data_IF_465300217224
#
_entry.id   IF_465300217224
#
_cell.length_a   1.000
_cell.length_b   1.000
_cell.length_c   1.000
_cell.angle_alpha   90.00
_cell.angle_beta   90.00
_cell.angle_gamma   90.00
#
_symmetry.space_group_name_H-M   'P 1'
#
loop_
_entity.id
_entity.type
_entity.pdbx_description
1 polymer ?
#
# COMPACT_ATOMS: atom_id res chain seq x y z
N UNK A 1 -6.50 -8.92 -24.14
CA UNK A 1 -5.29 -9.66 -23.44
C UNK A 1 -5.35 -8.40 -22.61
N UNK A 2 -6.45 -8.56 -21.63
CA UNK A 2 -6.08 -7.38 -20.16
C UNK A 2 -5.24 -7.87 -18.94
N UNK A 3 -5.06 -9.22 -19.06
CA UNK A 3 -4.56 -9.79 -18.06
C UNK A 3 -2.89 -8.70 -17.96
N UNK A 4 -2.91 -8.72 -16.26
CA UNK A 4 -1.46 -8.21 -15.72
C UNK A 4 -0.62 -8.73 -16.03
N UNK A 5 0.93 -8.85 -16.01
CA UNK A 5 1.87 -9.56 -16.06
C UNK A 5 2.95 -8.82 -14.95
N UNK A 6 3.76 -10.15 -14.57
CA UNK A 6 4.60 -9.86 -13.38
C UNK A 6 5.53 -8.66 -14.12
N UNK A 7 6.06 -8.76 -14.96
CA UNK A 7 7.21 -8.16 -15.44
C UNK A 7 6.55 -5.89 -15.34
N UNK A 8 5.19 -6.51 -15.75
CA UNK A 8 4.73 -4.66 -15.46
C UNK A 8 4.42 -4.41 -14.04
N UNK A 9 4.14 -5.10 -13.00
CA UNK A 9 4.29 -5.41 -11.62
C UNK A 9 5.39 -5.07 -10.88
N UNK A 10 6.88 -5.80 -11.29
CA UNK A 10 7.65 -5.56 -10.68
C UNK A 10 8.34 -4.06 -11.30
N UNK A 11 8.25 -3.70 -12.54
CA UNK A 11 8.71 -2.45 -13.29
C UNK A 11 7.79 -1.32 -12.14
N UNK A 12 6.62 -1.43 -11.44
CA UNK A 12 5.69 -0.39 -10.99
C UNK A 12 6.11 -0.37 -9.68
N UNK A 13 6.85 -2.03 -8.62
CA UNK A 13 7.19 -1.70 -7.68
C UNK A 13 8.46 -1.06 -7.35
N UNK A 14 9.29 -1.36 -8.45
CA UNK A 14 10.66 -0.47 -8.64
C UNK A 14 10.44 1.15 -8.47
N UNK A 15 9.56 1.48 -9.51
CA UNK A 15 9.36 3.24 -9.04
C UNK A 15 8.83 3.07 -8.02
N UNK A 16 8.05 2.78 -7.28
CA UNK A 16 7.23 2.64 -6.46
C UNK A 16 8.57 2.99 -5.00
N UNK A 17 9.12 1.96 -4.90
CA UNK A 17 10.27 1.84 -3.86
C UNK A 17 10.99 3.30 -4.06
N UNK A 18 11.74 3.69 -5.04
CA UNK A 18 11.83 5.21 -5.55
C UNK A 18 11.49 6.00 -4.90
N UNK A 19 10.00 6.35 -5.72
CA UNK A 19 9.31 7.39 -4.91
C UNK A 19 9.41 7.69 -3.81
N UNK A 20 9.03 6.48 -3.16
CA UNK A 20 9.12 6.16 -1.37
C UNK A 20 10.59 6.45 -0.45
N UNK A 21 11.55 6.32 -1.41
CA UNK A 21 12.79 6.12 -0.51
C UNK A 21 13.24 7.91 -0.56
N UNK A 22 13.08 8.54 -2.26
CA UNK A 22 13.12 9.84 -2.08
C UNK A 22 12.30 10.66 -1.11
N UNK A 23 11.07 10.34 -1.16
CA UNK A 23 10.17 11.47 -0.05
C UNK A 23 10.32 11.01 1.35
N UNK A 24 10.99 9.69 1.44
CA UNK A 24 11.43 9.76 2.80
C UNK A 24 12.85 10.59 3.19
N UNK A 25 13.88 10.28 2.32
CA UNK A 25 15.21 11.26 2.43
C UNK A 25 14.67 12.22 2.30
N UNK A 26 13.99 13.06 1.91
CA UNK A 26 13.64 14.75 1.16
C UNK A 26 12.43 15.31 2.69
N UNK A 27 11.94 14.78 2.81
CA UNK A 27 11.08 15.25 4.15
C UNK A 27 11.57 16.04 4.95
N UNK A 28 11.98 17.39 5.05
CA UNK A 28 12.81 17.99 5.75
C UNK A 28 11.49 18.49 6.81
N UNK A 29 10.10 18.67 7.21
CA UNK A 29 9.14 19.23 7.75
C UNK A 29 9.59 18.41 9.67
N UNK A 30 10.78 18.11 9.78
CA UNK A 30 10.37 16.67 11.30
C UNK A 30 11.20 18.05 12.49
N UNK A 31 11.39 19.02 12.10
CA UNK A 31 11.86 19.80 13.26
C UNK A 31 11.79 19.84 14.70
N UNK A 32 12.10 19.23 15.61
CA UNK A 32 11.87 19.50 16.96
C UNK A 32 10.86 18.01 17.50
N UNK A 33 10.49 17.09 16.54
CA UNK A 33 10.30 15.48 17.57
C UNK A 33 11.60 15.13 18.31
N UNK A 34 11.65 15.12 19.40
CA UNK A 34 12.57 14.34 20.25
C UNK A 34 11.84 12.81 20.42
N UNK A 35 13.07 12.03 20.55
CA UNK A 35 13.25 10.43 20.70
C UNK A 35 11.98 9.83 21.76
N UNK A 36 11.14 9.53 21.63
CA UNK A 36 10.56 8.98 22.61
C UNK A 36 10.42 7.30 22.89
N UNK A 37 10.54 6.77 24.10
CA UNK A 37 10.14 5.17 24.49
C UNK A 37 8.72 4.67 23.89
N UNK A 38 8.36 3.69 23.02
CA UNK A 38 6.98 3.09 22.37
C UNK A 38 6.21 2.39 23.90
N UNK A 39 5.00 3.66 23.65
CA UNK A 39 4.14 2.78 24.22
C UNK A 39 3.40 1.59 24.04
N UNK A 40 3.31 0.61 23.73
CA UNK A 40 2.93 -0.49 23.26
C UNK A 40 1.54 -0.26 23.65
N UNK A 41 0.70 0.36 22.28
CA UNK A 41 -1.11 0.19 22.38
C UNK A 41 -1.00 -1.27 21.51
N UNK A 42 -1.43 -2.06 21.97
CA UNK A 42 -1.71 -3.48 21.13
C UNK A 42 -3.17 -2.76 20.59
N UNK A 43 -2.47 -2.92 19.46
CA UNK A 43 -3.75 -2.63 18.09
C UNK A 43 -3.97 -4.16 17.43
N UNK A 44 -5.62 -4.36 17.89
CA UNK A 44 -6.45 -5.79 17.19
C UNK A 44 -5.72 -6.04 16.36
N UNK A 45 -5.64 -7.09 15.83
CA UNK A 45 -5.16 -8.11 13.89
C UNK A 45 -6.58 -7.68 13.28
N UNK A 46 -7.52 -7.67 14.43
CA UNK A 46 -8.97 -7.77 13.43
C UNK A 46 -9.02 -5.93 12.82
N UNK A 47 -8.93 -5.46 13.72
CA UNK A 47 -8.75 -3.77 13.12
C UNK A 47 -8.00 -3.34 11.92
N UNK A 48 -6.90 -3.79 11.79
CA UNK A 48 -6.08 -3.78 11.32
C UNK A 48 -6.10 -4.30 9.58
N UNK A 49 -6.55 -5.82 9.81
CA UNK A 49 -6.91 -6.80 8.52
C UNK A 49 -8.35 -5.93 7.91
N UNK A 50 -9.76 -5.12 9.13
CA UNK A 50 -10.60 -4.64 8.49
C UNK A 50 -10.20 -2.87 7.70
N UNK A 51 -9.25 -2.35 8.11
CA UNK A 51 -8.77 -0.89 7.67
C UNK A 51 -8.06 -1.00 6.39
N UNK A 52 -6.75 -2.20 6.73
CA UNK A 52 -6.15 -2.46 4.96
C UNK A 52 -7.28 -3.42 4.01
N UNK A 53 -8.62 -4.19 4.36
CA UNK A 53 -9.65 -4.69 3.42
C UNK A 53 -10.03 -3.30 2.57
N UNK A 54 -10.63 -2.07 3.87
CA UNK A 54 -11.47 -0.56 3.55
C UNK A 54 -10.70 -0.09 2.29
N UNK A 55 -9.18 0.44 2.29
CA UNK A 55 -8.47 1.15 1.97
C UNK A 55 -8.22 0.11 0.27
N UNK A 56 -8.24 -1.32 0.40
CA UNK A 56 -8.29 -2.17 -1.02
C UNK A 56 -9.50 -2.11 -2.05
N UNK A 57 -10.66 -1.84 -1.02
CA UNK A 57 -11.99 -1.65 -1.43
C UNK A 57 -12.36 -0.32 -1.90
N UNK A 58 -11.43 0.72 -1.18
CA UNK A 58 -11.67 2.10 -1.88
C UNK A 58 -10.90 2.11 -3.16
N UNK A 59 -10.08 1.59 -3.23
CA UNK A 59 -8.55 1.91 -4.38
C UNK A 59 -9.47 1.07 -5.70
N UNK A 60 -10.32 -0.36 -5.56
CA UNK A 60 -11.03 -0.52 -6.38
C UNK A 60 -12.25 0.01 -7.05
N UNK A 61 -12.93 0.26 -6.09
CA UNK A 61 -14.45 1.30 -6.38
C UNK A 61 -13.87 2.56 -6.99
N UNK A 62 -13.44 3.45 -6.09
CA UNK A 62 -13.17 4.51 -6.49
C UNK A 62 -11.79 4.89 -7.58
N UNK A 63 -11.50 3.98 -8.65
CA UNK A 63 -10.44 3.64 -8.96
C UNK A 63 -10.20 5.24 -9.67
N UNK A 64 -11.13 5.94 -10.61
CA UNK A 64 -11.62 7.19 -11.28
C UNK A 64 -10.49 8.15 -9.87
N UNK A 65 -10.85 7.89 -9.37
CA UNK A 65 -10.05 8.91 -8.05
C UNK A 65 -8.40 8.44 -7.70
N UNK A 66 -7.88 7.07 -8.24
CA UNK A 66 -6.73 6.77 -7.73
C UNK A 66 -5.50 7.52 -7.38
N UNK A 67 -5.21 8.28 -8.85
CA UNK A 67 -4.24 9.58 -8.70
C UNK A 67 -4.17 9.64 -7.67
N UNK A 68 -5.52 10.68 -6.92
CA UNK A 68 -5.94 11.50 -6.10
C UNK A 68 -5.11 11.08 -4.73
N UNK A 69 -5.35 9.55 -4.55
CA UNK A 69 -5.39 8.52 -3.42
C UNK A 69 -3.81 8.36 -3.26
N UNK A 70 -3.46 7.85 -4.44
CA UNK A 70 -1.99 7.99 -4.82
C UNK A 70 -1.25 9.00 -4.53
N UNK A 71 -1.47 10.27 -4.49
CA UNK A 71 -0.51 11.37 -4.42
C UNK A 71 -0.93 11.32 -2.38
N UNK A 72 -1.88 11.51 -1.82
CA UNK A 72 -2.54 11.25 -0.53
C UNK A 72 -1.34 10.40 0.02
N UNK A 73 -1.68 9.56 0.05
CA UNK A 73 -1.52 8.03 0.59
C UNK A 73 0.20 8.15 1.24
N UNK A 74 0.78 8.10 -0.56
CA UNK A 74 2.20 8.13 -1.01
C UNK A 74 2.93 9.18 0.10
N UNK A 75 2.44 10.51 -0.14
CA UNK A 75 3.13 11.06 0.66
C UNK A 75 2.58 10.94 2.54
N UNK A 76 1.50 10.79 3.15
CA UNK A 76 0.72 10.04 4.56
C UNK A 76 1.94 9.35 4.89
N UNK A 77 2.05 7.99 3.87
CA UNK A 77 2.59 6.77 4.80
C UNK A 77 4.15 6.73 4.73
N UNK A 78 4.94 7.56 3.44
CA UNK A 78 6.43 8.43 3.75
C UNK A 78 6.92 9.07 4.90
N UNK A 79 6.08 9.94 5.32
CA UNK A 79 5.54 11.07 6.42
C UNK A 79 5.76 10.24 7.47
N UNK A 80 4.65 9.20 7.90
CA UNK A 80 4.36 8.36 9.20
C UNK A 80 5.92 7.42 9.23
N UNK A 81 6.50 6.63 8.18
CA UNK A 81 7.36 5.97 8.43
C UNK A 81 8.56 6.69 8.49
N UNK A 82 8.79 8.71 8.32
CA UNK A 82 10.34 9.17 8.54
C UNK A 82 10.18 9.95 10.15
N UNK A 83 8.57 9.76 10.34
CA UNK A 83 8.19 10.25 11.64
C UNK A 83 8.49 9.23 12.55
N UNK A 84 8.26 8.22 12.71
CA UNK A 84 9.16 6.46 13.24
C UNK A 84 10.34 6.50 13.03
N UNK A 85 10.90 6.81 12.19
CA UNK A 85 12.83 6.49 12.01
C UNK A 85 12.97 8.17 13.14
N UNK A 86 12.47 8.85 13.11
CA UNK A 86 13.12 10.56 13.77
C UNK A 86 12.98 10.12 15.33
N UNK A 87 11.38 9.67 15.50
CA UNK A 87 10.89 9.07 16.89
C UNK A 87 12.09 8.35 17.72
N UNK A 88 11.69 7.42 17.03
CA UNK A 88 11.94 5.66 17.30
C UNK A 88 13.67 5.27 17.00
N UNK A 89 14.49 5.91 15.97
CA UNK A 89 15.65 5.63 15.49
C UNK A 89 15.84 4.72 14.21
N UNK A 90 16.48 4.57 13.47
CA UNK A 90 16.29 3.85 12.15
C UNK A 90 16.04 2.42 12.27
N UNK A 91 16.45 1.56 13.28
CA UNK A 91 16.70 0.17 13.78
C UNK A 91 15.45 -0.20 13.84
N UNK A 92 14.83 0.22 15.27
CA UNK A 92 13.64 0.37 15.83
C UNK A 92 12.77 0.00 14.74
N UNK A 93 12.53 1.38 14.00
CA UNK A 93 11.53 1.66 12.70
C UNK A 93 11.53 0.61 11.89
N UNK A 94 12.87 0.02 11.36
CA UNK A 94 13.09 -0.73 10.55
C UNK A 94 12.51 -2.37 10.80
N UNK A 95 12.75 -2.69 11.89
CA UNK A 95 12.10 -3.73 12.59
C UNK A 95 10.63 -4.03 12.83
N UNK A 96 10.00 -2.93 13.24
CA UNK A 96 8.66 -2.81 13.31
C UNK A 96 7.85 -2.89 11.70
N UNK A 97 8.78 -2.03 10.85
CA UNK A 97 8.15 -2.14 9.48
C UNK A 97 8.22 -3.17 8.88
N UNK A 98 9.35 -4.22 9.15
CA UNK A 98 9.92 -5.55 8.63
C UNK A 98 8.77 -6.76 8.82
N UNK A 99 8.52 -6.56 9.93
CA UNK A 99 7.22 -7.63 10.77
C UNK A 99 6.08 -7.84 9.70
N UNK A 100 5.45 -6.94 9.00
CA UNK A 100 4.71 -7.02 8.31
C UNK A 100 4.71 -6.07 6.60
N UNK A 101 5.32 -5.05 7.28
CA UNK A 101 5.54 -4.40 5.64
C UNK A 101 6.66 -5.39 4.40
N UNK A 102 7.09 -6.24 4.88
CA UNK A 102 7.43 -7.50 3.77
C UNK A 102 6.55 -8.05 3.00
N UNK A 103 5.45 -8.10 3.36
CA UNK A 103 3.65 -8.90 2.47
C UNK A 103 2.91 -7.29 2.44
N UNK A 104 2.92 -6.62 3.19
CA UNK A 104 1.65 -5.23 3.32
C UNK A 104 2.23 -4.54 1.80
N UNK A 105 3.62 -4.03 1.89
CA UNK A 105 4.29 -2.90 1.03
C UNK A 105 3.87 -3.86 -0.60
N UNK A 106 4.69 -4.60 -0.75
CA UNK A 106 4.40 -5.32 -1.96
C UNK A 106 3.15 -5.48 -2.62
N UNK A 107 1.80 -5.89 -1.57
CA UNK A 107 0.30 -6.31 -1.75
C UNK A 107 -0.03 -4.49 -2.26
N UNK A 108 0.27 -3.56 -1.57
CA UNK A 108 -0.08 -2.45 -1.60
C UNK A 108 -0.18 -1.89 -3.01
N UNK A 109 1.27 -1.80 -3.43
CA UNK A 109 1.42 -1.31 -4.74
C UNK A 109 0.77 -2.43 -5.68
N UNK A 110 0.64 -3.48 -5.04
CA UNK A 110 -0.23 -4.32 -6.52
C UNK A 110 -1.59 -3.95 -6.67
N UNK A 111 -2.39 -3.87 -5.46
CA UNK A 111 -4.07 -3.36 -5.57
C UNK A 111 -3.68 -1.89 -5.98
N UNK A 112 -2.70 -0.55 -5.83
CA UNK A 112 -2.69 0.53 -6.44
C UNK A 112 -2.67 0.06 -8.11
N UNK A 113 -1.64 -0.74 -9.04
CA UNK A 113 -1.45 -1.19 -9.71
C UNK A 113 -2.82 -1.57 -10.58
N UNK A 114 -3.30 -2.46 -10.00
CA UNK A 114 -4.73 -2.74 -10.33
C UNK A 114 -5.72 -1.63 -10.42
N UNK A 115 -6.19 -0.56 -9.59
CA UNK A 115 -6.37 -0.02 -9.65
C UNK A 115 -6.19 1.15 -11.00
N UNK A 116 -4.99 1.23 -11.16
CA UNK A 116 -4.66 2.86 -11.89
C UNK A 116 -4.46 1.90 -13.72
N UNK A 117 -4.51 0.37 -13.49
CA UNK A 117 -5.40 -0.49 -14.84
C UNK A 117 -6.44 -0.01 -15.25
N UNK A 118 -7.12 -0.11 -14.49
CA UNK A 118 -8.63 -0.06 -14.16
C UNK A 118 -9.01 1.20 -14.80
N UNK A 119 -8.52 2.21 -14.65
CA UNK A 119 -8.63 3.73 -14.98
C UNK A 119 -8.17 4.16 -16.16
N UNK A 120 -6.93 3.18 -16.62
CA UNK A 120 -6.25 2.89 -17.36
C UNK A 120 -7.54 2.34 -19.06
N UNK A 121 -7.85 1.51 -18.26
CA UNK A 121 -8.67 0.59 -19.57
C UNK A 121 -9.95 1.87 -19.62
N UNK A 122 -10.38 2.24 -18.79
CA UNK A 122 -11.48 3.05 -18.61
C UNK A 122 -11.78 4.13 -19.13
N UNK A 123 -10.21 4.81 -18.82
CA UNK A 123 -10.20 6.16 -19.93
C UNK A 123 -9.88 5.76 -21.50
N UNK A 124 -9.01 4.84 -21.74
CA UNK A 124 -9.00 4.58 -23.18
C UNK A 124 -10.07 4.05 -24.09
N UNK A 125 -10.96 3.63 -22.88
CA UNK A 125 -12.02 2.91 -23.86
C UNK A 125 -13.66 3.40 -23.36
N UNK A 126 -13.64 4.34 -22.87
CA UNK A 126 -14.30 4.73 -21.87
C UNK A 126 -15.57 4.38 -21.88
N UNK A 127 -15.56 2.96 -21.51
CA UNK A 127 -16.57 1.75 -20.94
C UNK A 127 -16.46 0.82 -20.12
N UNK A 128 -17.12 0.55 -19.09
CA UNK A 128 -17.33 -0.13 -18.09
C UNK A 128 -17.48 -1.99 -17.98
N UNK A 129 -17.82 -2.08 -19.19
CA UNK A 129 -17.63 -3.32 -20.25
C UNK A 129 -16.16 -3.88 -20.22
N UNK A 130 -15.13 -2.98 -20.45
CA UNK A 130 -13.84 -3.30 -20.38
C UNK A 130 -13.12 -3.56 -18.82
N UNK A 131 -13.49 -2.76 -18.29
CA UNK A 131 -13.32 -2.62 -16.53
C UNK A 131 -13.93 -4.30 -16.03
N UNK A 132 -15.08 -4.84 -16.56
CA UNK A 132 -15.53 -6.06 -15.59
C UNK A 132 -14.57 -6.82 -16.54
N UNK A 133 -14.39 -6.66 -18.12
CA UNK A 133 -13.23 -8.14 -18.44
C UNK A 133 -12.11 -7.95 -17.92
N UNK A 134 -11.50 -6.26 -17.57
CA UNK A 134 -10.13 -6.90 -16.62
C UNK A 134 -10.17 -7.24 -15.17
N UNK A 135 -11.25 -6.92 -14.50
CA UNK A 135 -11.21 -8.22 -13.38
C UNK A 135 -11.79 -9.05 -13.43
N UNK A 136 -12.18 -9.62 -14.46
CA UNK A 136 -12.46 -11.28 -14.82
C UNK A 136 -11.04 -11.66 -15.23
N UNK A 137 -10.54 -11.13 -16.37
CA UNK A 137 -9.19 -11.40 -16.65
C UNK A 137 -8.02 -11.71 -15.69
N UNK A 138 -8.41 -10.90 -14.66
CA UNK A 138 -7.32 -10.78 -13.37
C UNK A 138 -7.36 -11.02 -12.23
N UNK A 139 -9.08 -11.97 -11.82
CA UNK A 139 -9.42 -12.21 -10.53
C UNK A 139 -8.87 -12.58 -9.87
N UNK A 140 -8.12 -13.88 -9.99
CA UNK A 140 -6.85 -14.67 -9.38
C UNK A 140 -5.81 -13.54 -8.65
N UNK A 141 -5.43 -12.78 -9.00
CA UNK A 141 -4.77 -11.42 -8.26
C UNK A 141 -5.17 -10.90 -7.72
N UNK A 142 -6.66 -10.47 -7.73
CA UNK A 142 -7.49 -9.69 -6.92
C UNK A 142 -7.79 -10.67 -5.97
N UNK A 143 -8.07 -11.97 -5.82
CA UNK A 143 -8.00 -12.85 -4.62
C UNK A 143 -7.18 -13.15 -4.29
N UNK A 144 -5.92 -13.09 -4.54
CA UNK A 144 -4.64 -13.09 -3.88
C UNK A 144 -4.53 -11.83 -3.34
N UNK A 145 -4.66 -10.90 -3.41
CA UNK A 145 -4.26 -9.45 -2.94
C UNK A 145 -4.99 -9.21 -1.49
N UNK A 146 -6.42 -9.49 -1.75
CA UNK A 146 -7.36 -9.86 -0.15
C UNK A 146 -6.66 -11.06 0.75
N UNK A 147 -6.51 -12.13 0.21
CA UNK A 147 -6.00 -12.77 1.23
C UNK A 147 -4.30 -12.43 1.90
N UNK A 148 -3.67 -11.86 0.84
CA UNK A 148 -1.95 -11.55 1.39
C UNK A 148 -2.69 -10.38 2.71
N UNK A 149 -4.17 -9.64 2.31
CA UNK A 149 -4.53 -8.46 3.31
C UNK A 149 -4.22 -9.20 4.77
N UNK A 150 -5.28 -10.57 4.47
CA UNK A 150 -5.60 -11.03 5.89
C UNK A 150 -4.57 -11.60 6.54
N UNK A 151 -3.92 -12.28 6.03
CA UNK A 151 -2.69 -12.83 6.41
C UNK A 151 -1.64 -11.61 7.22
N UNK A 152 -1.49 -10.84 6.42
CA UNK A 152 -0.94 -9.82 7.37
C UNK A 152 -1.22 -9.71 8.18
N UNK A 153 -2.33 -8.82 8.30
CA UNK A 153 -3.29 -8.50 10.13
C UNK A 153 -3.60 -9.62 11.00
N UNK A 154 -3.20 -11.02 10.64
CA UNK A 154 -2.97 -11.89 11.07
C UNK A 154 -1.86 -12.01 11.60
N UNK A 155 -0.63 -11.92 11.27
CA UNK A 155 1.05 -11.80 11.37
C UNK A 155 0.88 -11.15 12.40
N UNK A 156 0.73 -9.41 11.72
CA UNK A 156 0.83 -8.16 12.57
C UNK A 156 0.12 -8.23 14.25
N UNK A 157 -1.32 -8.59 13.95
CA UNK A 157 -1.72 -8.65 15.71
C UNK A 157 -1.42 -9.89 16.34
N UNK A 158 -0.45 -10.67 15.47
CA UNK A 158 0.20 -11.96 16.74
C UNK A 158 1.78 -11.54 17.08
N UNK A 159 2.16 -10.21 16.27
CA UNK A 159 3.56 -9.95 16.82
C UNK A 159 3.55 -8.42 17.48
N UNK A 160 2.12 -7.94 17.16
CA UNK A 160 2.57 -6.96 18.42
C UNK A 160 2.55 -7.41 20.15
#
# INVERSE_FOLDING_TARGET
MYKLSWKVYLKYFFLMSVIFYLLIINFKGLIGLKEADFDEVTVSGIEIIFHNLMLYIKWQVFFLLSPIFFVFETLVLSWSIKTGIVTFGLDQAIDKLWRHGIIEIPNMFLYQLLSFRLLYYWWKNKSFATIKEYIKENKKIYLLSGLLIIGSGIIEGITW
#
